data_IF_502546622584
#
_entry.id   IF_502546622584
#
_cell.length_a   1.000
_cell.length_b   1.000
_cell.length_c   1.000
_cell.angle_alpha   90.00
_cell.angle_beta   90.00
_cell.angle_gamma   90.00
#
_symmetry.space_group_name_H-M   'P 1'
#
loop_
_entity.id
_entity.type
_entity.pdbx_description
1 polymer ?
#
# COMPACT_ATOMS: atom_id res chain seq x y z
N UNK A 1 -16.29 -19.65 -21.35
CA UNK A 1 -16.84 -18.95 -20.10
C UNK A 1 -18.33 -19.72 -19.30
N UNK A 2 -18.71 -20.78 -19.53
CA UNK A 2 -19.37 -22.02 -19.13
C UNK A 2 -18.99 -22.99 -18.28
N UNK A 3 -17.55 -23.10 -18.55
CA UNK A 3 -17.10 -24.13 -17.24
C UNK A 3 -16.70 -24.12 -16.39
N UNK A 4 -15.69 -22.42 -16.12
CA UNK A 4 -15.63 -22.04 -14.59
C UNK A 4 -17.00 -22.31 -13.80
N UNK A 5 -17.88 -21.22 -14.32
CA UNK A 5 -19.28 -21.31 -13.20
C UNK A 5 -19.86 -22.30 -12.97
N UNK A 6 -19.51 -23.54 -13.48
CA UNK A 6 -20.15 -24.83 -13.55
C UNK A 6 -19.46 -25.67 -12.35
N UNK A 7 -17.59 -25.31 -12.34
CA UNK A 7 -17.31 -25.66 -11.03
C UNK A 7 -17.73 -25.03 -9.87
N UNK A 8 -18.21 -23.80 -9.37
CA UNK A 8 -18.07 -23.22 -8.29
C UNK A 8 -19.95 -23.30 -8.43
N UNK A 9 -20.47 -24.20 -8.71
CA UNK A 9 -21.94 -24.26 -8.29
C UNK A 9 -22.59 -25.62 -8.46
N UNK A 10 -21.45 -26.40 -8.51
CA UNK A 10 -21.75 -28.32 -8.81
C UNK A 10 -21.13 -28.96 -7.47
N UNK A 11 -19.79 -28.63 -6.62
CA UNK A 11 -19.77 -29.40 -5.69
C UNK A 11 -20.53 -29.06 -4.09
N UNK A 12 -21.40 -29.45 -4.03
CA UNK A 12 -21.76 -30.28 -2.72
C UNK A 12 -20.49 -29.73 -1.71
N UNK A 13 -20.03 -29.08 -1.28
CA UNK A 13 -19.46 -29.48 0.01
C UNK A 13 -19.99 -29.48 1.23
N UNK A 14 -20.06 -30.79 1.75
CA UNK A 14 -20.66 -30.85 3.01
C UNK A 14 -19.62 -30.29 3.54
N UNK A 15 -20.64 -28.70 4.50
CA UNK A 15 -19.87 -28.51 5.43
C UNK A 15 -20.26 -28.67 6.63
N UNK A 16 -18.92 -29.92 6.80
CA UNK A 16 -18.77 -30.17 8.72
C UNK A 16 -18.71 -29.15 9.00
N UNK A 17 -19.61 -28.93 10.65
CA UNK A 17 -19.52 -27.70 11.25
C UNK A 17 -18.19 -28.10 12.27
N UNK A 18 -17.03 -27.43 11.39
CA UNK A 18 -15.85 -27.08 12.19
C UNK A 18 -16.72 -25.70 13.16
N UNK A 19 -16.12 -26.28 14.58
CA UNK A 19 -16.53 -24.95 14.88
C UNK A 19 -15.76 -24.09 15.36
N UNK A 20 -16.26 -23.11 14.79
CA UNK A 20 -15.18 -21.27 14.95
C UNK A 20 -15.03 -21.13 16.33
N UNK A 21 -16.32 -21.70 17.39
CA UNK A 21 -15.68 -21.65 18.86
C UNK A 21 -14.39 -21.80 19.51
N UNK A 22 -13.61 -22.89 18.52
CA UNK A 22 -12.14 -23.15 19.39
C UNK A 22 -11.25 -22.77 18.64
N UNK A 23 -11.34 -22.48 17.41
CA UNK A 23 -10.31 -21.34 17.80
C UNK A 23 -9.51 -20.00 17.94
N UNK A 24 -10.98 -19.65 18.54
CA UNK A 24 -11.06 -18.15 18.99
C UNK A 24 -11.13 -18.29 20.73
N UNK A 25 -10.07 -19.21 21.52
CA UNK A 25 -10.05 -19.09 22.59
C UNK A 25 -8.38 -18.45 22.43
N UNK A 26 -8.64 -17.24 22.80
CA UNK A 26 -7.27 -16.68 23.06
C UNK A 26 -7.33 -16.78 24.87
N UNK A 27 -6.09 -17.02 25.38
CA UNK A 27 -6.59 -17.04 26.83
C UNK A 27 -6.55 -15.59 27.47
N UNK A 28 -7.20 -15.24 28.42
CA UNK A 28 -8.03 -14.26 28.79
C UNK A 28 -6.28 -13.17 29.16
N UNK A 29 -6.15 -12.09 28.63
CA UNK A 29 -4.74 -11.56 29.04
C UNK A 29 -5.29 -11.12 30.22
N UNK A 30 -4.44 -11.48 31.05
CA UNK A 30 -4.56 -10.61 32.34
C UNK A 30 -4.45 -9.16 32.15
N UNK A 31 -5.18 -8.36 32.87
CA UNK A 31 -4.81 -7.02 33.00
C UNK A 31 -3.25 -6.25 32.77
N UNK A 32 -2.45 -6.51 32.26
CA UNK A 32 -1.30 -5.54 32.35
C UNK A 32 -1.64 -4.39 31.63
N UNK A 33 -1.49 -3.04 32.61
CA UNK A 33 -1.37 -1.99 32.53
C UNK A 33 0.01 -1.93 31.17
N UNK A 34 -1.30 -1.72 30.16
CA UNK A 34 0.08 -1.59 28.77
C UNK A 34 0.44 0.41 29.42
N UNK A 35 1.79 0.32 29.77
CA UNK A 35 2.64 1.26 29.53
C UNK A 35 2.91 1.46 28.12
N UNK A 36 2.99 2.84 27.40
CA UNK A 36 2.98 3.07 26.05
C UNK A 36 4.72 3.02 26.20
N UNK A 37 4.90 1.52 25.83
CA UNK A 37 6.18 1.28 25.49
C UNK A 37 6.25 1.54 24.01
N UNK A 38 7.53 2.16 23.34
CA UNK A 38 7.49 2.09 21.55
C UNK A 38 7.78 0.85 21.06
N UNK A 39 6.49 0.45 20.84
CA UNK A 39 6.60 -1.33 20.09
C UNK A 39 7.60 -1.15 19.27
N UNK A 40 7.43 -0.66 18.01
CA UNK A 40 8.33 -0.09 17.16
C UNK A 40 9.92 -0.06 17.93
N UNK A 41 10.48 -0.14 19.14
CA UNK A 41 12.11 -0.66 19.76
C UNK A 41 12.49 -1.97 19.48
N UNK A 42 10.84 -2.68 19.94
CA UNK A 42 10.83 -3.87 20.39
C UNK A 42 11.45 -4.65 19.26
N UNK A 43 11.21 -4.56 17.91
CA UNK A 43 11.30 -5.86 16.92
C UNK A 43 12.74 -5.44 16.14
N UNK A 44 13.86 -7.03 15.91
CA UNK A 44 15.02 -6.72 15.63
C UNK A 44 14.88 -5.78 14.05
N UNK A 45 15.63 -5.05 13.09
CA UNK A 45 15.47 -4.49 12.05
C UNK A 45 15.21 -5.80 11.28
N UNK A 46 15.64 -7.13 11.13
CA UNK A 46 15.39 -7.95 10.27
C UNK A 46 13.89 -8.21 10.07
N UNK A 47 13.08 -8.09 11.29
CA UNK A 47 11.72 -8.28 11.23
C UNK A 47 11.17 -6.96 10.74
N UNK A 48 11.44 -5.87 10.98
CA UNK A 48 11.15 -5.15 10.17
C UNK A 48 11.12 -4.65 8.72
N UNK A 49 12.53 -5.55 8.18
CA UNK A 49 12.18 -5.73 6.42
C UNK A 49 11.28 -7.11 6.28
N UNK A 50 11.43 -7.87 6.70
CA UNK A 50 10.26 -8.50 6.28
C UNK A 50 8.95 -8.43 6.20
N UNK A 51 8.14 -7.41 7.12
CA UNK A 51 7.12 -6.90 7.69
C UNK A 51 6.99 -5.53 5.74
N UNK A 52 8.10 -4.89 5.59
CA UNK A 52 8.56 -4.21 4.63
C UNK A 52 8.30 -4.76 2.96
N UNK A 53 8.87 -6.07 3.45
CA UNK A 53 8.86 -6.69 2.03
C UNK A 53 7.39 -7.13 1.72
N UNK A 54 7.01 -8.17 2.46
CA UNK A 54 5.82 -9.00 2.53
C UNK A 54 4.42 -7.73 2.26
N UNK A 55 4.56 -6.72 2.90
CA UNK A 55 3.20 -5.68 3.27
C UNK A 55 3.31 -4.97 1.07
N UNK A 56 4.55 -5.09 0.86
CA UNK A 56 4.89 -4.52 -0.23
C UNK A 56 4.57 -5.26 -1.30
N UNK A 57 5.12 -6.57 -1.57
CA UNK A 57 4.41 -7.81 -2.05
C UNK A 57 2.76 -7.76 -2.53
N UNK A 58 2.28 -7.48 -1.04
CA UNK A 58 0.78 -8.11 -0.90
C UNK A 58 0.37 -6.75 -1.65
N UNK A 59 0.47 -5.48 -1.03
CA UNK A 59 0.35 -4.03 -1.64
C UNK A 59 -0.39 -4.22 -2.81
N UNK A 60 1.45 -4.49 -4.02
CA UNK A 60 1.08 -4.36 -5.56
C UNK A 60 0.50 -5.56 -5.84
N UNK A 61 0.07 -6.50 -5.19
CA UNK A 61 -0.66 -8.37 -5.80
C UNK A 61 -2.33 -7.57 -5.84
N UNK A 62 -2.27 -6.32 -4.38
CA UNK A 62 -3.90 -5.88 -4.78
C UNK A 62 -3.65 -4.62 -5.35
N UNK A 63 -3.19 -3.74 -6.27
CA UNK A 63 -3.61 -3.27 -7.23
C UNK A 63 -3.10 -3.46 -8.59
N UNK A 64 -2.38 -4.64 -8.73
CA UNK A 64 -2.88 -5.18 -10.07
C UNK A 64 -3.83 -6.33 -10.36
N UNK A 65 -3.67 -7.37 -9.39
CA UNK A 65 -4.69 -8.40 -9.51
C UNK A 65 -6.19 -8.03 -9.98
N UNK A 66 -7.24 -6.97 -9.48
CA UNK A 66 -8.51 -6.68 -9.89
C UNK A 66 -8.39 -6.29 -11.04
N UNK A 67 -7.56 -5.58 -11.96
CA UNK A 67 -7.18 -4.81 -13.40
C UNK A 67 -7.29 -5.93 -14.08
N UNK A 68 -6.28 -7.41 -13.46
CA UNK A 68 -6.13 -8.30 -14.80
C UNK A 68 -7.73 -8.90 -14.95
N UNK A 69 -8.10 -9.21 -13.48
CA UNK A 69 -9.56 -9.95 -13.55
C UNK A 69 -10.36 -9.17 -13.79
N UNK A 70 -11.11 -8.27 -13.35
CA UNK A 70 -12.53 -7.56 -13.76
C UNK A 70 -12.08 -7.22 -15.59
N UNK A 71 -10.63 -6.47 -15.65
CA UNK A 71 -10.68 -5.84 -17.16
C UNK A 71 -10.57 -7.24 -18.60
N UNK A 72 -9.50 -8.42 -18.22
CA UNK A 72 -9.35 -9.11 -18.78
C UNK A 72 -9.90 -10.99 -18.43
N UNK A 73 -10.35 -11.21 -17.74
CA UNK A 73 -10.55 -12.28 -17.29
C UNK A 73 -12.48 -12.41 -17.59
N UNK A 74 -13.07 -11.36 -16.74
CA UNK A 74 -14.44 -10.89 -16.80
C UNK A 74 -14.71 -10.30 -17.56
N UNK A 75 -14.03 -9.45 -17.92
CA UNK A 75 -14.22 -8.78 -19.51
C UNK A 75 -15.45 -7.69 -18.97
N UNK A 76 -15.23 -7.27 -17.82
CA UNK A 76 -16.26 -5.83 -16.84
C UNK A 76 -16.10 -4.73 -17.21
N UNK A 77 -15.02 -4.41 -18.34
CA UNK A 77 -14.62 -3.05 -18.86
C UNK A 77 -13.79 -2.43 -17.55
N UNK A 78 -12.69 -1.46 -18.33
CA UNK A 78 -11.94 -0.30 -17.39
C UNK A 78 -12.33 0.34 -16.33
N UNK A 79 -13.86 0.81 -16.75
CA UNK A 79 -14.28 1.25 -15.25
C UNK A 79 -14.87 0.50 -13.82
N UNK A 80 -14.99 -0.94 -14.24
CA UNK A 80 -15.20 -1.47 -12.33
C UNK A 80 -14.38 -2.35 -12.62
N UNK A 81 -13.14 -2.45 -13.13
CA UNK A 81 -11.72 -2.78 -13.00
C UNK A 81 -11.06 -2.05 -12.17
N UNK A 82 -11.28 -0.29 -12.49
CA UNK A 82 -10.74 0.79 -11.56
C UNK A 82 -11.15 0.27 -10.29
N UNK A 83 -12.89 0.03 -10.32
CA UNK A 83 -13.54 0.22 -8.62
C UNK A 83 -12.89 -0.50 -7.97
N UNK A 84 -12.63 -1.65 -9.09
CA UNK A 84 -12.51 -3.32 -7.59
C UNK A 84 -11.25 -2.96 -7.34
N UNK A 85 -10.08 -2.22 -7.85
CA UNK A 85 -8.73 -2.24 -7.53
C UNK A 85 -9.09 -0.92 -6.64
N UNK A 86 -9.41 -0.16 -6.21
CA UNK A 86 -9.69 0.80 -5.45
C UNK A 86 -10.25 0.40 -3.91
N UNK A 87 -11.29 -0.69 -4.05
CA UNK A 87 -11.95 -1.19 -3.10
C UNK A 87 -10.74 -2.63 -2.73
N UNK A 88 -10.30 -3.42 -3.44
CA UNK A 88 -9.25 -4.31 -3.09
C UNK A 88 -7.86 -3.52 -2.45
N UNK A 89 -7.44 -2.27 -2.61
CA UNK A 89 -6.28 -1.86 -2.44
C UNK A 89 -6.53 -1.35 -1.00
N UNK A 90 -8.06 -0.89 -0.57
CA UNK A 90 -8.36 -0.45 0.14
C UNK A 90 -8.63 -1.35 1.19
N UNK A 91 -9.06 -2.25 1.20
CA UNK A 91 -8.81 -3.47 2.05
C UNK A 91 -7.85 -3.93 2.31
N UNK A 92 -6.67 -4.30 1.26
CA UNK A 92 -5.45 -5.58 1.55
C UNK A 92 -5.06 -4.18 2.57
N UNK A 93 -4.47 -2.77 2.15
CA UNK A 93 -3.95 -1.83 3.04
C UNK A 93 -4.32 -1.81 4.26
N UNK A 94 -5.66 -1.87 4.66
CA UNK A 94 -6.39 -1.64 5.91
C UNK A 94 -5.51 -2.89 6.87
N UNK A 95 -5.58 -3.86 6.09
CA UNK A 95 -5.11 -5.26 6.88
C UNK A 95 -3.65 -5.43 7.13
N UNK A 96 -3.18 -4.96 5.87
CA UNK A 96 -1.68 -4.96 6.29
C UNK A 96 -1.12 -3.55 7.09
N UNK A 97 -1.12 -2.40 7.20
CA UNK A 97 -1.23 -1.58 8.06
C UNK A 97 -1.12 -2.22 9.72
N UNK A 98 -2.64 -2.59 9.35
CA UNK A 98 -3.22 -3.57 11.02
C UNK A 98 -1.92 -4.14 11.63
N UNK A 99 -1.79 -5.22 10.96
CA UNK A 99 -1.01 -6.47 11.12
C UNK A 99 0.67 -5.85 11.30
N UNK A 100 0.87 -4.93 10.12
CA UNK A 100 2.48 -4.81 9.97
C UNK A 100 2.99 -3.55 10.91
N UNK A 101 1.62 -2.48 10.67
CA UNK A 101 1.75 -0.98 11.51
C UNK A 101 2.78 -1.32 13.18
N UNK A 102 2.78 -2.32 14.25
CA UNK A 102 3.08 -2.41 15.13
C UNK A 102 5.09 -3.38 14.76
N UNK A 103 4.74 -3.47 13.73
CA UNK A 103 6.09 -4.46 13.55
C UNK A 103 7.24 -3.32 13.00
N UNK A 104 6.97 -2.56 11.55
CA UNK A 104 8.03 -1.64 10.87
C UNK A 104 7.95 -0.36 10.95
N UNK A 105 6.65 -0.06 11.46
CA UNK A 105 5.40 0.99 10.78
C UNK A 105 4.79 1.24 9.16
N UNK A 106 5.00 -0.26 8.17
CA UNK A 106 3.93 -0.56 7.74
C UNK A 106 3.91 0.51 6.86
N UNK A 107 4.94 1.11 6.41
CA UNK A 107 5.40 2.41 5.29
C UNK A 107 4.88 1.78 4.06
N UNK A 108 5.54 0.87 3.67
CA UNK A 108 4.94 -0.14 1.95
C UNK A 108 5.56 1.24 0.87
N UNK A 109 6.32 2.19 1.12
CA UNK A 109 6.18 2.88 0.37
C UNK A 109 7.76 4.10 0.64
N UNK A 110 8.49 3.87 -0.23
CA UNK A 110 9.83 4.51 -0.62
C UNK A 110 9.71 6.20 -0.37
N UNK A 111 8.51 6.86 -0.57
CA UNK A 111 8.35 8.26 -0.81
C UNK A 111 7.91 8.23 0.96
N UNK A 112 6.84 7.84 1.69
CA UNK A 112 6.54 7.49 2.80
C UNK A 112 7.70 7.45 4.32
N UNK A 113 8.75 6.76 3.50
CA UNK A 113 10.07 6.20 4.38
C UNK A 113 10.78 7.50 4.33
N UNK A 114 11.03 7.98 3.29
CA UNK A 114 11.84 9.38 3.30
C UNK A 114 11.21 10.58 3.91
N UNK A 115 9.80 10.60 4.02
CA UNK A 115 9.46 11.42 4.74
C UNK A 115 9.50 11.37 6.40
N UNK A 116 9.58 10.02 6.72
CA UNK A 116 10.10 9.84 8.81
C UNK A 116 11.24 9.73 8.40
N UNK A 117 12.12 9.97 7.48
CA UNK A 117 13.55 9.91 7.46
C UNK A 117 14.01 11.46 7.83
N UNK A 118 13.27 12.66 6.90
CA UNK A 118 13.42 13.87 6.89
C UNK A 118 12.46 14.43 7.86
N UNK A 119 11.76 13.98 8.84
CA UNK A 119 11.11 14.31 10.37
C UNK A 119 12.07 13.44 11.67
N UNK A 120 12.97 12.68 11.15
CA UNK A 120 13.90 12.29 11.73
C UNK A 120 13.14 10.91 12.73
N UNK A 121 12.02 10.10 12.42
CA UNK A 121 11.36 9.18 13.25
C UNK A 121 12.06 8.34 12.79
N UNK A 122 12.60 7.85 11.11
CA UNK A 122 13.01 6.90 10.63
C UNK A 122 14.95 7.34 10.84
N UNK A 123 15.90 6.27 11.24
CA UNK A 123 16.90 6.83 11.01
C UNK A 123 17.51 6.86 9.52
N UNK A 124 18.21 7.46 8.65
CA UNK A 124 18.55 8.06 7.68
C UNK A 124 19.18 6.65 7.01
N UNK A 125 20.37 5.71 8.60
CA UNK A 125 20.68 4.69 7.92
C UNK A 125 19.92 3.31 7.45
N UNK A 126 19.21 3.61 7.97
CA UNK A 126 17.84 2.62 7.48
C UNK A 126 17.10 2.75 6.50
N UNK A 127 17.04 3.65 5.52
CA UNK A 127 15.86 4.42 4.56
C UNK A 127 16.48 3.13 3.85
N UNK A 128 17.86 3.41 3.26
CA UNK A 128 18.14 2.50 1.90
C UNK A 128 17.59 0.99 2.01
N UNK A 129 17.75 0.52 3.18
CA UNK A 129 16.91 -0.58 3.43
C UNK A 129 15.66 -0.86 3.42
N UNK A 130 14.74 -0.17 4.01
CA UNK A 130 13.35 -0.10 3.41
C UNK A 130 13.49 0.36 1.66
N UNK A 131 13.78 0.98 1.69
CA UNK A 131 13.54 1.84 -0.38
C UNK A 131 13.79 0.34 -0.84
N UNK A 132 14.99 -0.64 -0.16
CA UNK A 132 15.13 -1.89 -1.45
C UNK A 132 14.44 -2.98 -0.96
N UNK A 133 13.85 -3.20 0.17
CA UNK A 133 13.13 -4.22 0.56
C UNK A 133 11.46 -4.16 -0.04
N UNK A 134 11.20 -2.73 -0.19
CA UNK A 134 9.73 -2.40 -0.68
C UNK A 134 10.08 -2.60 -2.03
N UNK A 135 11.17 -2.20 -2.67
CA UNK A 135 11.00 -2.31 -4.26
C UNK A 135 11.30 -3.94 -4.84
N UNK A 136 11.63 -4.54 -3.98
CA UNK A 136 12.21 -6.16 -4.38
C UNK A 136 10.68 -6.87 -3.91
N UNK A 137 10.12 -6.44 -2.99
CA UNK A 137 8.85 -6.44 -2.68
C UNK A 137 7.74 -6.35 -3.38
N UNK A 138 7.66 -5.47 -3.82
CA UNK A 138 6.66 -5.00 -5.00
C UNK A 138 7.06 -5.75 -6.75
N UNK A 139 8.16 -5.85 -6.95
CA UNK A 139 8.29 -6.60 -7.86
C UNK A 139 8.26 -7.72 -7.99
N UNK A 140 7.80 -8.90 -6.27
CA UNK A 140 7.60 -9.90 -6.28
C UNK A 140 6.41 -9.85 -6.44
N UNK A 141 5.63 -9.61 -5.45
CA UNK A 141 4.10 -9.05 -6.00
C UNK A 141 3.37 -8.97 -7.18
N UNK A 142 4.31 -8.23 -8.24
CA UNK A 142 4.05 -8.40 -9.53
C UNK A 142 4.40 -9.95 -10.42
N UNK A 143 5.27 -10.31 -10.06
CA UNK A 143 5.61 -11.68 -10.49
C UNK A 143 4.73 -12.95 -10.26
N UNK A 144 4.03 -12.35 -8.96
CA UNK A 144 2.97 -13.25 -7.99
C UNK A 144 2.03 -13.65 -8.58
N UNK A 145 1.62 -11.90 -8.76
CA UNK A 145 -0.04 -11.91 -9.64
C UNK A 145 0.26 -12.45 -10.66
N UNK A 146 1.17 -12.34 -11.44
CA UNK A 146 1.43 -13.01 -13.09
C UNK A 146 1.39 -14.03 -12.65
N UNK A 147 1.81 -14.98 -12.10
CA UNK A 147 1.84 -16.16 -12.11
C UNK A 147 0.02 -16.55 -11.83
N UNK A 148 -0.22 -15.88 -10.70
CA UNK A 148 -1.90 -16.48 -10.40
C UNK A 148 -2.58 -16.79 -11.93
N UNK A 149 -2.14 -15.09 -12.87
CA UNK A 149 -3.16 -15.25 -14.03
C UNK A 149 -2.17 -15.60 -15.46
N UNK A 150 -1.53 -16.56 -15.19
CA UNK A 150 -0.10 -16.98 -16.02
C UNK A 150 -0.94 -17.52 -17.19
N UNK A 151 -2.55 -18.34 -17.70
CA UNK A 151 -2.68 -18.36 -19.02
C UNK A 151 -3.29 -17.28 -19.77
N UNK A 152 -3.39 -15.50 -18.59
CA UNK A 152 -3.50 -14.38 -19.23
C UNK A 152 -2.17 -13.50 -19.42
N UNK A 153 -1.21 -14.23 -19.67
CA UNK A 153 0.05 -13.56 -19.98
C UNK A 153 0.71 -14.49 -20.79
N UNK A 154 1.66 -13.44 -22.14
CA UNK A 154 2.65 -13.98 -22.74
C UNK A 154 3.87 -14.25 -21.71
N UNK A 155 4.16 -13.58 -20.58
CA UNK A 155 5.75 -13.65 -20.36
C UNK A 155 5.36 -12.79 -18.41
N UNK A 156 5.99 -14.04 -17.88
CA UNK A 156 5.76 -13.20 -15.91
C UNK A 156 6.36 -11.59 -15.98
N UNK A 157 7.38 -11.09 -17.05
CA UNK A 157 7.54 -9.41 -17.18
C UNK A 157 7.59 -9.15 -18.06
N UNK A 158 6.84 -7.94 -17.99
CA UNK A 158 6.31 -7.18 -19.17
C UNK A 158 6.45 -5.86 -19.26
N UNK A 159 7.67 -5.24 -19.83
CA UNK A 159 7.82 -3.62 -19.82
C UNK A 159 6.35 -3.31 -20.15
N UNK A 160 5.72 -2.39 -19.49
CA UNK A 160 4.61 -1.56 -19.60
C UNK A 160 4.85 -0.32 -20.73
N UNK A 161 3.36 -0.48 -21.51
CA UNK A 161 3.67 0.15 -22.62
C UNK A 161 2.40 1.35 -22.58
N UNK A 162 1.50 1.24 -21.24
CA UNK A 162 0.57 2.38 -20.80
C UNK A 162 0.80 3.54 -20.72
N UNK A 163 0.41 4.51 -21.39
CA UNK A 163 0.70 5.95 -20.90
C UNK A 163 0.25 6.49 -19.98
N UNK A 164 0.76 7.17 -18.75
CA UNK A 164 0.47 8.11 -17.96
C UNK A 164 0.99 9.26 -18.02
N UNK A 165 0.71 10.25 -18.69
CA UNK A 165 1.08 11.79 -18.85
C UNK A 165 0.23 12.84 -18.37
N UNK A 166 0.37 14.10 -19.03
CA UNK A 166 0.19 15.37 -18.77
C UNK A 166 -0.47 15.85 -17.92
N UNK A 167 -1.96 15.57 -17.28
CA UNK A 167 -2.69 15.48 -16.16
C UNK A 167 -2.41 15.15 -14.69
N UNK A 168 -1.51 13.33 -15.37
CA UNK A 168 -1.66 12.01 -14.00
C UNK A 168 -0.09 12.95 -13.38
N UNK A 169 0.93 13.80 -14.12
CA UNK A 169 1.86 14.39 -13.05
C UNK A 169 1.13 14.94 -11.89
N UNK A 170 0.67 15.84 -11.91
CA UNK A 170 0.22 17.01 -10.84
C UNK A 170 -0.95 15.95 -9.84
N UNK A 171 -1.91 15.01 -10.86
CA UNK A 171 -2.35 13.53 -9.82
C UNK A 171 -1.68 13.38 -8.83
N UNK A 172 -0.84 12.47 -8.89
CA UNK A 172 0.33 11.89 -8.48
C UNK A 172 1.27 13.17 -7.33
N UNK A 173 1.25 14.16 -7.79
CA UNK A 173 1.70 15.30 -6.65
C UNK A 173 0.65 15.61 -5.35
N UNK A 174 -0.47 16.07 -5.87
CA UNK A 174 -1.82 15.49 -5.24
C UNK A 174 -2.13 14.86 -4.17
N UNK A 175 -1.92 13.82 -4.89
CA UNK A 175 -2.13 12.11 -4.07
C UNK A 175 -0.81 11.73 -3.37
N UNK A 176 0.15 12.37 -3.45
CA UNK A 176 1.03 12.07 -2.42
C UNK A 176 1.41 12.50 -1.60
N UNK A 177 1.13 14.00 -1.67
CA UNK A 177 0.86 15.45 -0.71
C UNK A 177 -0.17 14.89 0.25
N UNK A 178 -1.30 14.48 -0.10
CA UNK A 178 -2.19 14.25 0.46
C UNK A 178 -2.10 12.96 1.23
N UNK A 179 -1.49 12.23 0.84
CA UNK A 179 -1.36 10.88 1.77
C UNK A 179 -0.09 11.21 3.21
N UNK A 180 1.12 11.66 2.69
CA UNK A 180 1.70 11.63 3.41
C UNK A 180 1.66 12.61 4.63
N UNK A 181 0.47 14.04 3.95
CA UNK A 181 0.57 14.94 5.08
C UNK A 181 -0.80 14.15 5.88
N UNK A 182 -1.45 13.55 5.61
CA UNK A 182 -2.56 12.47 6.41
C UNK A 182 -1.46 11.61 7.28
N UNK A 183 -1.15 10.61 7.04
CA UNK A 183 0.10 9.98 7.74
C UNK A 183 0.67 10.71 8.68
N UNK A 184 1.50 11.70 8.39
CA UNK A 184 2.36 12.60 9.74
C UNK A 184 1.10 12.78 10.70
N UNK A 185 0.07 13.64 10.51
CA UNK A 185 -0.74 14.23 10.83
C UNK A 185 -1.61 12.58 12.23
N UNK A 186 -1.65 12.05 11.35
CA UNK A 186 -2.59 10.61 12.42
C UNK A 186 -1.27 10.50 13.35
N UNK A 187 -0.22 9.71 12.73
CA UNK A 187 0.69 9.64 13.72
C UNK A 187 1.06 10.33 14.73
N UNK A 188 1.35 12.05 14.79
CA UNK A 188 1.34 12.80 15.59
C UNK A 188 0.55 12.99 16.64
N UNK A 189 -0.79 12.37 15.75
CA UNK A 189 -2.38 12.32 16.68
C UNK A 189 -2.23 11.12 17.57
N UNK A 190 -1.45 10.09 17.31
CA UNK A 190 -1.28 8.93 18.10
C UNK A 190 -2.47 8.35 17.59
N UNK A 191 -3.27 7.88 16.22
CA UNK A 191 -4.72 8.23 16.21
C UNK A 191 -4.59 6.41 16.07
N UNK A 192 -5.33 5.84 16.59
CA UNK A 192 -5.76 4.21 16.21
C UNK A 192 -6.48 4.23 15.30
N UNK A 193 -6.73 5.25 14.37
CA UNK A 193 -7.89 5.29 12.93
C UNK A 193 -6.85 5.22 11.70
N UNK A 194 -5.07 5.44 12.20
CA UNK A 194 -4.59 5.32 10.66
C UNK A 194 -4.37 4.34 9.56
N UNK A 195 -4.92 3.04 10.44
CA UNK A 195 -4.70 2.16 9.08
C UNK A 195 -6.08 2.17 8.35
N UNK A 196 -7.59 2.36 8.85
CA UNK A 196 -8.64 2.87 8.28
C UNK A 196 -8.48 4.16 7.49
N UNK A 197 -8.20 5.30 7.94
CA UNK A 197 -7.75 6.76 7.94
C UNK A 197 -7.08 6.76 5.96
N UNK A 198 -5.99 6.29 6.48
CA UNK A 198 -4.77 6.08 4.97
C UNK A 198 -5.70 5.27 4.34
N UNK A 199 -5.94 4.11 4.25
CA UNK A 199 -6.23 2.59 3.15
C UNK A 199 -8.01 3.17 2.77
N UNK A 200 -8.54 4.04 3.52
CA UNK A 200 -9.89 4.57 2.45
C UNK A 200 -9.61 6.09 2.02
N UNK A 201 -8.61 6.59 2.28
CA UNK A 201 -7.55 7.39 1.41
C UNK A 201 -7.22 7.41 0.16
N UNK A 202 -6.06 6.31 0.30
CA UNK A 202 -5.63 5.47 -0.64
C UNK A 202 -6.47 5.10 -1.74
N UNK A 203 -7.57 4.28 -1.23
CA UNK A 203 -8.94 3.99 -2.06
C UNK A 203 -10.04 5.09 -3.08
N UNK A 204 -9.67 5.84 -1.94
CA UNK A 204 -10.55 7.08 -2.62
C UNK A 204 -10.06 7.77 -3.77
N UNK A 205 -8.66 7.99 -3.42
CA UNK A 205 -7.73 8.37 -4.54
C UNK A 205 -7.53 7.72 -5.48
N UNK A 206 -7.56 6.48 -5.48
CA UNK A 206 -7.49 5.87 -7.12
C UNK A 206 -8.81 5.86 -7.85
N UNK A 207 -10.05 6.45 -7.55
CA UNK A 207 -10.93 6.29 -8.20
C UNK A 207 -11.35 8.17 -8.48
N UNK A 208 -10.86 8.70 -7.78
CA UNK A 208 -10.85 10.41 -7.93
C UNK A 208 -9.31 11.72 -8.60
N UNK A 209 -8.37 10.41 -9.04
CA UNK A 209 -7.37 11.51 -9.76
C UNK A 209 -6.88 10.20 -10.81
N UNK A 210 -6.86 11.41 -11.49
CA UNK A 210 -6.68 11.13 -13.05
C UNK A 210 -5.32 10.13 -13.64
N UNK A 211 -4.56 10.10 -12.53
CA UNK A 211 -3.46 8.87 -12.45
C UNK A 211 -3.94 7.63 -12.07
N UNK A 212 -5.04 7.27 -11.61
CA UNK A 212 -5.50 6.45 -10.12
C UNK A 212 -4.34 5.98 -9.54
N UNK A 213 -3.91 7.12 -8.84
CA UNK A 213 -3.16 7.50 -7.60
C UNK A 213 -2.47 6.34 -7.42
N UNK A 214 -0.86 6.40 -8.04
CA UNK A 214 0.00 5.66 -7.68
C UNK A 214 0.59 5.77 -6.50
N UNK A 215 1.09 7.21 -6.02
CA UNK A 215 1.98 7.82 -4.70
C UNK A 215 2.72 6.72 -4.05
N UNK A 216 3.54 6.34 -4.48
CA UNK A 216 4.34 5.12 -4.56
C UNK A 216 5.46 4.91 -4.96
N UNK A 217 6.76 5.04 -5.07
CA UNK A 217 7.26 4.45 -6.05
C UNK A 217 7.56 3.40 -6.21
N UNK A 218 7.45 2.40 -4.92
CA UNK A 218 7.90 1.31 -5.24
C UNK A 218 6.22 0.71 -6.12
N UNK A 219 5.54 0.80 -6.24
CA UNK A 219 4.37 1.08 -6.51
C UNK A 219 4.70 0.94 -7.90
N UNK A 220 4.90 2.56 -8.53
CA UNK A 220 5.15 2.77 -9.46
C UNK A 220 6.23 1.77 -10.46
N UNK A 221 7.26 1.60 -10.02
CA UNK A 221 7.95 0.52 -10.14
C UNK A 221 7.82 -0.92 -10.75
N UNK A 222 6.91 -1.09 -9.64
CA UNK A 222 6.38 -2.82 -9.68
C UNK A 222 5.08 -2.82 -10.87
N UNK A 223 4.56 -1.65 -11.31
CA UNK A 223 4.12 -1.32 -12.67
C UNK A 223 4.60 -1.20 -13.70
N UNK A 224 5.75 -0.69 -13.55
CA UNK A 224 6.35 -0.51 -15.03
C UNK A 224 6.56 -2.42 -15.49
N UNK A 225 6.52 -3.39 -14.91
CA UNK A 225 6.66 -4.91 -15.22
C UNK A 225 5.58 -5.24 -15.08
N UNK A 226 4.31 -4.73 -15.44
CA UNK A 226 2.87 -5.62 -16.19
C UNK A 226 2.47 -4.94 -17.31
N UNK A 227 1.97 -6.05 -17.72
CA UNK A 227 1.07 -5.68 -19.16
C UNK A 227 -0.34 -5.11 -19.28
N UNK A 228 -0.71 -5.61 -17.57
CA UNK A 228 -2.03 -5.35 -17.61
C UNK A 228 -2.36 -3.29 -17.33
N UNK A 229 -3.64 -2.82 -18.00
CA UNK A 229 -4.18 -1.69 -17.93
C UNK A 229 -3.83 -0.48 -16.03
N UNK A 230 -3.49 -2.00 -15.28
CA UNK A 230 -2.99 -1.24 -14.19
C UNK A 230 -1.23 -0.43 -14.28
N UNK A 231 -0.76 -0.93 -15.35
CA UNK A 231 1.07 -0.62 -15.95
C UNK A 231 0.94 0.89 -15.89
N UNK A 232 2.30 1.29 -15.89
CA UNK A 232 3.04 2.40 -16.46
C UNK A 232 4.09 2.52 -17.44
N UNK A 233 3.93 3.09 -18.73
CA UNK A 233 4.99 3.15 -19.29
C UNK A 233 6.81 3.22 -18.41
N UNK A 234 7.81 3.07 -18.85
CA UNK A 234 9.06 3.60 -17.43
C UNK A 234 9.47 4.75 -17.92
N UNK A 235 9.66 5.71 -18.80
CA UNK A 235 9.87 7.16 -19.31
C UNK A 235 8.77 7.63 -18.01
N UNK A 236 7.05 7.67 -18.11
CA UNK A 236 6.21 7.99 -17.21
C UNK A 236 6.19 8.02 -15.88
N UNK A 237 6.88 6.76 -15.52
CA UNK A 237 6.90 6.32 -14.32
C UNK A 237 8.50 6.83 -13.72
N UNK A 238 9.37 7.40 -14.05
CA UNK A 238 10.57 7.41 -13.73
C UNK A 238 10.14 9.38 -13.23
N UNK A 239 9.12 9.55 -14.53
CA UNK A 239 8.80 11.21 -14.02
C UNK A 239 7.79 10.58 -12.64
N UNK A 240 6.72 10.30 -12.45
CA UNK A 240 6.02 9.93 -11.53
C UNK A 240 7.17 9.68 -9.84
N UNK A 241 8.08 8.80 -10.08
CA UNK A 241 9.03 8.80 -8.65
C UNK A 241 9.41 10.16 -8.60
N UNK A 242 9.91 10.60 -9.31
CA UNK A 242 10.65 12.03 -9.20
C UNK A 242 9.19 13.34 -8.49
N UNK A 243 8.21 13.17 -8.68
CA UNK A 243 7.08 13.92 -8.50
C UNK A 243 6.45 13.28 -7.33
N UNK A 244 6.68 12.34 -6.91
CA UNK A 244 6.08 11.51 -5.41
C UNK A 244 7.26 11.76 -4.58
N UNK A 245 8.50 11.91 -4.90
CA UNK A 245 9.55 11.90 -3.73
C UNK A 245 9.58 13.47 -3.42
N UNK A 246 9.13 14.56 -4.38
CA UNK A 246 9.58 15.61 -3.99
C UNK A 246 8.13 15.98 -3.45
N UNK A 247 6.62 15.99 -3.55
CA UNK A 247 6.02 15.60 -3.19
C UNK A 247 5.76 15.41 -1.36
N UNK A 248 6.59 14.26 -1.16
CA UNK A 248 6.61 13.90 0.48
C UNK A 248 7.36 14.50 0.84
N UNK A 249 8.31 15.51 0.55
CA UNK A 249 9.03 15.96 1.05
C UNK A 249 8.56 17.23 1.59
N UNK A 250 8.04 18.10 0.61
CA UNK A 250 6.70 19.19 0.43
C UNK A 250 5.46 19.12 1.36
N UNK A 251 5.08 17.83 1.51
CA UNK A 251 3.83 17.84 2.69
C UNK A 251 4.63 17.58 4.31
N UNK A 252 5.35 16.81 4.07
CA UNK A 252 6.15 16.96 5.77
C UNK A 252 6.74 18.43 5.92
N UNK A 253 7.36 18.97 5.04
CA UNK A 253 8.16 20.42 5.44
C UNK A 253 6.37 21.41 5.87
N UNK A 254 5.39 21.29 4.93
CA UNK A 254 4.31 21.85 5.22
C UNK A 254 3.79 21.19 7.09
N UNK A 255 3.66 20.25 6.84
CA UNK A 255 3.17 19.70 7.81
C UNK A 255 3.95 20.08 9.56
N UNK A 256 5.01 20.16 9.25
CA UNK A 256 6.23 20.60 10.08
C UNK A 256 5.71 21.79 10.16
N UNK A 257 5.86 22.62 9.57
CA UNK A 257 5.56 24.11 9.72
C UNK A 257 4.06 24.59 10.20
N UNK A 258 3.11 23.48 9.55
CA UNK A 258 1.64 24.68 10.31
C UNK A 258 1.77 24.19 11.08
N UNK A 259 1.75 22.78 11.32
CA UNK A 259 1.52 22.27 12.75
C UNK A 259 2.47 22.01 13.87
N UNK A 260 3.36 21.78 13.66
CA UNK A 260 4.81 21.71 14.90
C UNK A 260 5.44 22.70 15.27
N UNK A 261 5.09 23.52 14.49
CA UNK A 261 6.41 24.85 14.87
C UNK A 261 5.57 26.09 14.87
N UNK A 262 4.07 25.82 14.92
CA UNK A 262 2.88 26.59 15.82
C UNK A 262 1.79 25.88 16.95
N UNK A 263 2.30 24.45 17.33
CA UNK A 263 1.98 24.47 18.72
C UNK A 263 2.06 25.20 19.81
N UNK A 264 0.82 25.81 20.43
CA UNK A 264 0.94 26.38 21.41
C UNK A 264 1.15 25.66 22.77
N UNK A 265 2.53 26.40 23.43
CA UNK A 265 2.99 25.40 24.68
C UNK A 265 1.93 25.34 25.44
N UNK A 266 2.15 23.57 25.88
CA UNK A 266 1.22 23.61 27.29
C UNK A 266 1.49 24.28 28.65
N UNK A 267 0.87 24.58 29.72
CA UNK A 267 1.69 25.10 30.67
C UNK A 267 2.77 24.45 31.47
N UNK A 268 2.70 23.37 31.16
CA UNK A 268 3.68 21.76 31.65
C UNK A 268 4.88 21.54 30.82
N UNK A 269 5.66 22.34 29.61
CA UNK A 269 6.36 22.52 28.82
C UNK A 269 7.23 23.88 29.04
#
# INVERSE_FOLDING_TARGET
>A
MNEYLNVILTKDVSCDTFYLHDILRFPAQKNQKIESRNLLSDFKLVAKLWAEFIGSAFLVMAAISPVILFNRVLDSGIGIAVLADAVGVAWVLFALISVFGPVSGAHFNPAVSLSFSYSRSLPWKILPYYVFVQIAGGIVGTLATHLMFYHQVDSLVTLSSVTRNGGCFPAEAFGTFILVFTIQALVYQKSDKLPMVVSLLVGGQLISTSSTMFANPQVTIARMLTYSAAGIRPVDGLTFIAVQFSSAIVATITWQYIFEKNKIPTPDE
#
